data_IF_624598463890
#
_entry.id   IF_624598463890
#
_cell.length_a   1.000
_cell.length_b   1.000
_cell.length_c   1.000
_cell.angle_alpha   90.00
_cell.angle_beta   90.00
_cell.angle_gamma   90.00
#
_symmetry.space_group_name_H-M   'P 1'
#
loop_
_entity.id
_entity.type
_entity.pdbx_description
1 polymer ?
#
# COMPACT_ATOMS: atom_id res chain seq x y z
N UNK A 1 -14.42 15.11 6.76
CA UNK A 1 -12.80 15.37 6.58
C UNK A 1 -12.33 15.57 8.06
N UNK A 2 -11.63 13.98 9.25
CA UNK A 2 -11.11 14.23 10.36
C UNK A 2 -9.83 15.02 10.02
N UNK A 3 -9.78 16.60 10.19
CA UNK A 3 -8.80 17.11 10.69
C UNK A 3 -7.45 16.37 10.80
N UNK A 4 -6.68 16.25 10.67
CA UNK A 4 -5.29 15.35 11.21
C UNK A 4 -3.96 16.55 12.02
N UNK A 5 -4.39 17.44 11.70
CA UNK A 5 -3.36 18.95 12.33
C UNK A 5 -2.59 18.42 11.82
N UNK A 6 -2.13 18.59 10.33
CA UNK A 6 -1.36 18.79 9.26
C UNK A 6 -0.68 19.91 9.20
N UNK A 7 0.93 19.97 9.82
CA UNK A 7 1.56 20.98 10.04
C UNK A 7 2.18 21.55 8.83
N UNK A 8 2.42 20.57 7.75
CA UNK A 8 2.69 20.94 6.52
C UNK A 8 1.69 22.03 5.79
N UNK A 9 2.48 22.38 4.80
CA UNK A 9 1.59 22.64 3.09
C UNK A 9 0.75 21.21 2.10
N UNK A 10 1.29 20.11 2.73
CA UNK A 10 1.60 18.96 1.95
C UNK A 10 0.24 18.54 2.11
N UNK A 11 -0.61 17.24 1.39
CA UNK A 11 -1.53 16.69 1.45
C UNK A 11 -1.95 15.38 2.94
N UNK A 12 -2.73 15.57 3.04
CA UNK A 12 -2.62 14.56 4.56
C UNK A 12 -1.75 13.30 4.03
N UNK A 13 -2.24 12.77 2.94
CA UNK A 13 -1.78 11.60 2.53
C UNK A 13 -0.10 11.70 2.81
N UNK A 14 0.35 12.59 2.19
CA UNK A 14 1.63 12.82 1.40
C UNK A 14 2.29 13.44 3.34
N UNK A 15 1.99 13.84 4.08
CA UNK A 15 2.27 13.97 5.66
C UNK A 15 2.19 12.70 5.82
N UNK A 16 1.08 12.03 6.30
CA UNK A 16 1.09 10.38 6.73
C UNK A 16 1.85 9.15 6.21
N UNK A 17 2.59 9.92 4.81
CA UNK A 17 3.57 8.78 3.80
C UNK A 17 5.05 9.35 4.59
N UNK A 18 5.29 10.45 5.08
CA UNK A 18 6.45 10.83 5.97
C UNK A 18 6.39 10.71 7.45
N UNK A 19 5.59 10.34 7.91
CA UNK A 19 5.22 10.19 9.25
C UNK A 19 5.66 8.67 9.06
N UNK A 20 5.35 7.83 8.20
CA UNK A 20 5.74 6.39 8.35
C UNK A 20 7.26 6.28 8.36
N UNK A 21 7.30 6.67 7.10
CA UNK A 21 8.92 6.89 6.90
C UNK A 21 9.85 7.31 8.14
N UNK A 22 9.31 8.25 8.71
CA UNK A 22 10.08 8.81 10.06
C UNK A 22 10.07 7.66 11.14
N UNK A 23 9.10 6.53 11.43
CA UNK A 23 8.90 5.74 12.18
C UNK A 23 9.79 4.73 11.73
N UNK A 24 10.43 4.35 10.44
CA UNK A 24 11.13 3.11 9.99
C UNK A 24 12.35 3.86 10.29
N UNK A 25 12.93 4.91 9.68
CA UNK A 25 13.78 5.35 10.15
C UNK A 25 14.38 5.36 11.76
N UNK A 26 13.59 5.70 12.81
CA UNK A 26 13.67 5.70 14.24
C UNK A 26 13.99 4.18 14.31
N UNK A 27 13.36 3.30 13.96
CA UNK A 27 13.45 1.70 14.48
C UNK A 27 14.38 0.65 13.27
N UNK A 28 15.14 1.39 12.47
CA UNK A 28 15.67 0.79 11.41
C UNK A 28 16.81 1.21 10.84
N UNK A 29 16.88 2.73 11.19
CA UNK A 29 17.97 3.52 10.59
C UNK A 29 17.93 4.03 9.26
N UNK A 30 18.17 4.96 9.00
CA UNK A 30 17.97 6.05 7.88
C UNK A 30 18.38 5.19 6.48
N UNK A 31 19.18 4.87 6.32
CA UNK A 31 19.92 3.95 5.03
C UNK A 31 18.60 2.98 4.76
N UNK A 32 18.41 1.91 5.49
CA UNK A 32 17.39 1.29 5.27
C UNK A 32 16.12 1.20 5.21
N UNK A 33 15.52 2.35 6.04
CA UNK A 33 14.62 2.72 5.41
C UNK A 33 14.38 3.34 3.93
N UNK A 34 15.16 4.26 3.70
CA UNK A 34 15.58 4.60 2.79
C UNK A 34 15.67 3.54 1.73
N UNK A 35 16.13 2.73 1.40
CA UNK A 35 15.89 1.23 0.37
C UNK A 35 14.97 0.69 0.53
N UNK A 36 14.18 0.13 1.48
CA UNK A 36 13.19 -0.86 1.71
C UNK A 36 11.90 -0.21 2.04
N UNK A 37 11.61 1.30 2.81
CA UNK A 37 10.77 1.86 3.02
C UNK A 37 10.68 3.23 2.64
N UNK A 38 11.22 3.53 1.29
CA UNK A 38 11.06 5.06 0.42
C UNK A 38 9.61 5.61 0.65
N UNK A 39 9.45 7.03 1.09
CA UNK A 39 7.97 7.23 1.44
C UNK A 39 7.26 7.45 0.05
N UNK A 40 5.94 7.31 -0.40
CA UNK A 40 5.84 6.98 -2.01
C UNK A 40 4.46 8.06 -1.97
N UNK A 41 4.98 9.50 -2.03
CA UNK A 41 4.44 10.27 -2.15
C UNK A 41 4.00 10.51 -3.42
N UNK A 42 2.56 11.00 -3.28
CA UNK A 42 1.61 11.76 -4.43
C UNK A 42 1.98 12.90 -5.14
N UNK A 43 3.02 14.00 -4.88
CA UNK A 43 3.08 15.37 -5.07
C UNK A 43 4.27 14.70 -6.02
N UNK A 44 4.68 15.07 -7.46
CA UNK A 44 5.85 15.18 -7.84
C UNK A 44 6.77 15.55 -7.23
N UNK A 45 7.05 16.56 -6.67
CA UNK A 45 7.86 17.70 -6.26
C UNK A 45 8.77 16.73 -4.81
N UNK A 46 7.54 15.97 -4.13
CA UNK A 46 7.75 15.36 -2.90
C UNK A 46 8.57 13.87 -3.80
N UNK A 47 8.21 13.50 -4.68
CA UNK A 47 8.52 12.11 -5.48
C UNK A 47 10.18 12.53 -5.63
N UNK A 48 10.14 13.65 -6.62
CA UNK A 48 11.96 14.00 -7.03
C UNK A 48 12.30 14.16 -5.71
N UNK A 49 12.03 14.03 -4.56
CA UNK A 49 13.24 13.88 -3.24
C UNK A 49 13.17 12.80 -2.80
N UNK A 50 12.42 12.08 -3.01
CA UNK A 50 12.07 10.47 -2.25
C UNK A 50 12.44 9.66 -3.21
N UNK A 51 12.79 9.94 -4.57
CA UNK A 51 13.74 9.49 -5.60
C UNK A 51 15.79 9.87 -5.33
N UNK A 52 15.85 10.77 -4.46
CA UNK A 52 17.02 11.27 -4.12
C UNK A 52 17.44 10.87 -3.23
N UNK A 53 18.23 9.98 -2.73
CA UNK A 53 18.99 9.49 -1.54
C UNK A 53 19.32 10.92 -0.65
N UNK A 54 20.25 11.53 -1.44
CA UNK A 54 20.62 12.84 -0.63
C UNK A 54 19.88 13.65 -0.45
N UNK A 55 18.67 14.10 -1.04
CA UNK A 55 17.76 15.08 -1.02
C UNK A 55 16.83 14.82 0.11
N UNK A 56 16.18 13.54 -0.16
CA UNK A 56 15.63 12.32 0.75
C UNK A 56 16.10 12.93 2.45
N UNK A 57 17.66 12.61 2.34
CA UNK A 57 18.27 12.55 4.00
C UNK A 57 18.16 13.75 4.29
N UNK A 58 18.44 15.11 3.06
CA UNK A 58 17.80 16.52 3.91
C UNK A 58 16.67 16.86 4.26
N UNK A 59 16.16 16.59 3.52
CA UNK A 59 14.18 16.45 3.62
C UNK A 59 14.08 16.09 4.93
N UNK A 60 14.46 14.83 5.19
CA UNK A 60 13.97 14.21 6.85
C UNK A 60 14.51 14.72 7.79
N UNK A 61 16.11 15.27 7.47
CA UNK A 61 16.54 16.09 9.00
C UNK A 61 15.98 17.56 9.38
N UNK A 62 15.25 18.37 8.02
CA UNK A 62 14.37 19.10 8.14
C UNK A 62 13.24 18.78 8.73
N UNK A 63 12.58 17.70 8.36
CA UNK A 63 10.88 17.68 8.31
C UNK A 63 10.65 16.86 9.57
N UNK A 64 11.78 15.86 10.40
CA UNK A 64 11.29 15.43 11.02
C UNK A 64 10.90 15.70 12.72
N UNK A 65 11.65 16.92 12.54
CA UNK A 65 11.15 18.24 14.18
C UNK A 65 9.37 18.47 14.12
N UNK A 66 9.07 18.08 12.80
CA UNK A 66 7.11 18.53 12.75
C UNK A 66 6.69 17.65 12.59
N UNK A 67 7.32 16.43 12.57
CA UNK A 67 6.15 15.04 13.11
C UNK A 67 6.01 14.95 14.51
N UNK A 68 7.41 15.10 15.08
CA UNK A 68 7.67 15.08 16.42
C UNK A 68 6.69 16.52 17.18
N UNK A 69 6.62 17.52 16.58
CA UNK A 69 5.68 18.19 17.65
C UNK A 69 4.05 18.14 16.99
N UNK A 70 4.22 17.60 15.97
CA UNK A 70 2.50 16.90 15.43
C UNK A 70 2.27 15.47 16.25
N UNK A 71 2.97 14.55 16.52
CA UNK A 71 3.25 13.26 17.74
C UNK A 71 2.99 14.04 19.19
N UNK A 72 3.37 14.95 19.98
CA UNK A 72 2.98 15.65 20.99
C UNK A 72 1.67 16.38 20.63
N UNK A 73 1.56 17.05 19.80
CA UNK A 73 -0.16 17.53 19.71
C UNK A 73 -1.05 16.76 19.78
N UNK A 74 -1.18 15.55 18.91
CA UNK A 74 -2.73 15.23 18.64
C UNK A 74 -2.29 13.78 19.56
N UNK A 75 -1.21 13.33 20.06
CA UNK A 75 -0.77 12.70 21.20
C UNK A 75 -0.86 10.61 20.45
N UNK A 76 -0.38 10.12 21.22
CA UNK A 76 0.18 8.95 20.53
C UNK A 76 -0.76 7.83 19.75
N UNK A 77 -1.94 7.70 20.62
CA UNK A 77 -3.09 6.52 20.29
C UNK A 77 -3.65 7.00 18.92
N UNK A 78 -4.21 9.01 18.92
CA UNK A 78 -4.31 9.69 17.61
C UNK A 78 -3.27 9.40 16.48
N UNK A 79 -2.24 9.32 16.68
CA UNK A 79 -1.07 9.24 15.74
C UNK A 79 -1.31 7.64 15.22
N UNK A 80 -1.56 7.12 16.32
CA UNK A 80 -1.53 5.33 15.95
C UNK A 80 -2.70 5.09 14.94
N UNK A 81 -3.66 5.65 15.69
CA UNK A 81 -5.56 5.95 14.48
C UNK A 81 -4.91 6.28 13.05
N UNK A 82 -4.20 7.32 13.00
CA UNK A 82 -4.26 8.05 11.61
C UNK A 82 -3.26 7.28 10.88
N UNK A 83 -2.20 6.83 11.42
CA UNK A 83 -1.36 6.20 10.76
C UNK A 83 -1.61 4.14 10.28
N UNK A 84 -2.51 4.29 11.23
CA UNK A 84 -3.42 2.38 10.60
C UNK A 84 -4.34 2.83 9.10
N UNK A 85 -5.06 4.27 9.70
CA UNK A 85 -6.07 4.41 8.93
C UNK A 85 -5.21 4.32 7.02
N UNK A 86 -4.12 5.47 7.49
CA UNK A 86 -3.14 5.45 6.00
C UNK A 86 -2.98 4.51 5.47
N UNK A 87 -2.01 3.47 6.43
CA UNK A 87 -1.84 2.09 5.67
C UNK A 87 -2.73 1.16 5.12
N UNK A 88 -4.56 1.58 5.55
CA UNK A 88 -5.65 0.49 5.16
C UNK A 88 -5.60 1.35 3.77
N UNK A 89 -5.74 2.56 3.54
CA UNK A 89 -5.94 3.58 2.73
C UNK A 89 -5.07 3.34 1.49
N UNK A 90 -4.19 3.02 1.67
CA UNK A 90 -2.63 2.66 0.86
C UNK A 90 -2.90 1.38 0.59
N UNK A 91 -3.01 0.40 1.06
CA UNK A 91 -3.79 -1.20 0.97
C UNK A 91 -4.80 -1.11 -0.16
N UNK A 92 -5.44 -0.32 0.39
CA UNK A 92 -7.09 -0.49 -0.35
C UNK A 92 -6.63 0.45 -1.69
N UNK A 93 -5.77 1.39 -2.43
CA UNK A 93 -5.71 1.87 -3.38
C UNK A 93 -4.56 1.05 -4.40
N UNK A 94 -3.64 0.22 -3.49
CA UNK A 94 -3.09 -0.68 -3.99
C UNK A 94 -4.01 -1.65 -4.75
N UNK A 95 -4.80 -2.09 -3.96
CA UNK A 95 -5.94 -3.13 -4.13
C UNK A 95 -6.86 -2.85 -5.59
N UNK A 96 -7.32 -1.64 -5.44
CA UNK A 96 -7.78 -0.71 -6.52
C UNK A 96 -7.13 -0.49 -7.69
N UNK A 97 -5.59 -0.67 -7.53
CA UNK A 97 -5.09 -0.34 -8.74
C UNK A 97 -5.07 -1.26 -9.94
N UNK A 98 -4.93 -2.30 -9.02
CA UNK A 98 -5.49 -4.31 -9.84
C UNK A 98 -6.35 -4.21 -10.55
N UNK A 99 -6.14 -4.60 -12.16
CA UNK A 99 -7.25 -4.60 -12.66
C UNK A 99 -7.72 -6.47 -13.18
N UNK A 100 -7.23 -7.12 -12.45
CA UNK A 100 -6.96 -9.04 -12.07
C UNK A 100 -7.00 -8.79 -10.70
N UNK A 101 -7.48 -10.20 -10.71
CA UNK A 101 -7.67 -11.28 -8.88
C UNK A 101 -8.27 -12.50 -9.84
N UNK A 102 -8.42 -13.20 -8.68
CA UNK A 102 -8.81 -14.15 -8.29
C UNK A 102 -9.86 -14.29 -7.14
N UNK A 103 -10.85 -15.41 -7.36
CA UNK A 103 -12.06 -15.08 -6.43
C UNK A 103 -11.62 -16.72 -5.97
N UNK A 104 -11.55 -16.55 -4.54
CA UNK A 104 -11.66 -18.23 -4.04
C UNK A 104 -12.72 -18.73 -3.86
N UNK A 105 -13.04 -19.90 -3.61
CA UNK A 105 -14.25 -20.58 -2.86
C UNK A 105 -14.72 -20.08 -1.41
N UNK A 106 -14.18 -19.67 -0.50
CA UNK A 106 -14.11 -19.22 0.20
C UNK A 106 -15.10 -17.25 -0.18
N UNK A 107 -15.23 -17.19 -1.54
CA UNK A 107 -15.81 -15.46 -1.72
C UNK A 107 -14.91 -14.53 -1.55
N UNK A 108 -12.92 -14.72 -1.23
CA UNK A 108 -12.07 -13.60 -0.80
C UNK A 108 -11.59 -13.62 -2.37
N UNK A 109 -10.90 -12.33 -2.61
CA UNK A 109 -10.59 -12.10 -3.74
C UNK A 109 -9.03 -11.39 -3.74
N UNK A 110 -8.05 -12.08 -4.46
CA UNK A 110 -6.94 -12.18 -4.82
C UNK A 110 -6.42 -11.34 -5.39
N UNK A 111 -5.92 -10.06 -5.26
CA UNK A 111 -5.37 -9.29 -6.38
C UNK A 111 -4.61 -9.32 -6.86
N UNK A 112 -4.33 -9.29 -8.46
CA UNK A 112 -2.71 -9.68 -9.31
C UNK A 112 -2.91 -7.98 -9.66
N UNK A 113 -1.49 -7.90 -10.00
CA UNK A 113 -0.65 -6.60 -10.71
C UNK A 113 -0.29 -6.83 -12.31
N UNK A 114 -0.84 -8.27 -12.72
CA UNK A 114 -1.06 -8.44 -14.08
C UNK A 114 -2.08 -9.96 -14.30
N UNK A 115 -2.53 -9.72 -15.43
CA UNK A 115 -3.08 -11.30 -16.34
C UNK A 115 -2.07 -12.34 -15.82
N UNK A 116 -1.07 -12.25 -16.41
CA UNK A 116 0.01 -13.09 -16.21
C UNK A 116 0.46 -13.83 -14.93
N UNK A 117 0.65 -12.87 -14.15
CA UNK A 117 1.18 -13.51 -12.72
C UNK A 117 -0.30 -13.73 -11.87
N UNK A 118 -1.59 -13.26 -12.48
CA UNK A 118 -3.29 -13.96 -11.93
C UNK A 118 -3.22 -15.27 -12.34
N UNK A 119 -2.85 -15.45 -13.46
CA UNK A 119 -3.10 -16.73 -14.21
C UNK A 119 -2.02 -18.15 -13.93
N UNK A 120 -0.43 -17.58 -13.42
CA UNK A 120 0.43 -18.45 -13.11
C UNK A 120 0.16 -18.48 -11.13
N UNK A 121 -0.22 -17.84 -10.82
CA UNK A 121 -0.63 -17.75 -9.26
C UNK A 121 -2.13 -19.03 -8.89
N UNK A 122 -2.43 -18.47 -10.11
CA UNK A 122 -3.86 -19.63 -9.47
C UNK A 122 -3.69 -21.10 -10.14
N UNK A 123 -2.35 -21.12 -11.47
CA UNK A 123 -2.30 -22.57 -11.26
C UNK A 123 -1.23 -23.28 -9.75
N UNK A 124 -0.75 -22.47 -9.29
CA UNK A 124 0.21 -22.77 -8.33
C UNK A 124 -1.25 -23.21 -7.45
N UNK A 125 -1.74 -22.31 -7.03
CA UNK A 125 -2.88 -22.50 -6.30
C UNK A 125 -3.63 -23.62 -5.92
N UNK A 126 -4.18 -24.11 -6.98
CA UNK A 126 -4.50 -25.29 -7.69
C UNK A 126 -4.02 -26.76 -7.44
N UNK A 127 -2.44 -26.32 -8.04
CA UNK A 127 -1.19 -27.37 -7.82
C UNK A 127 -1.18 -27.74 -6.21
N UNK A 128 -1.34 -26.50 -5.60
CA UNK A 128 -1.37 -27.38 -3.86
C UNK A 128 -2.88 -27.62 -3.13
N UNK A 129 -3.90 -27.37 -3.90
CA UNK A 129 -5.65 -28.27 -3.24
C UNK A 129 -5.32 -29.01 -2.41
N UNK A 130 -5.99 -28.54 -0.80
CA UNK A 130 -5.86 -29.61 0.06
C UNK A 130 -5.42 -29.46 1.33
N UNK A 131 -3.91 -28.43 1.17
CA UNK A 131 -2.64 -28.42 1.45
C UNK A 131 -3.24 -26.45 2.89
N UNK A 132 -4.38 -26.87 2.73
CA UNK A 132 -4.82 -25.72 3.12
C UNK A 132 -4.71 -24.36 2.82
N UNK A 133 -4.30 -23.68 1.80
CA UNK A 133 -4.15 -23.29 0.69
C UNK A 133 -5.57 -22.81 0.03
N UNK A 134 -5.98 -21.68 0.11
CA UNK A 134 -7.31 -20.67 -0.96
C UNK A 134 -7.62 -21.47 -2.06
N UNK A 135 -8.37 -21.82 -2.19
CA UNK A 135 -8.88 -22.32 -3.75
C UNK A 135 -8.95 -21.59 -4.83
N UNK A 136 -8.82 -21.73 -5.91
CA UNK A 136 -9.24 -20.98 -7.00
C UNK A 136 -10.23 -21.13 -7.58
N UNK A 137 -11.44 -20.36 -7.48
CA UNK A 137 -12.85 -20.94 -8.33
C UNK A 137 -12.87 -20.26 -9.63
N UNK A 138 -12.71 -18.73 -9.06
CA UNK A 138 -12.69 -17.85 -10.89
C UNK A 138 -11.80 -16.91 -10.85
N UNK A 139 -11.10 -16.70 -12.41
CA UNK A 139 -10.31 -15.82 -12.79
C UNK A 139 -11.32 -14.13 -12.95
N UNK A 140 -10.45 -13.00 -12.12
CA UNK A 140 -11.59 -12.14 -12.69
C UNK A 140 -10.58 -11.14 -13.15
N UNK A 141 -11.67 -9.90 -13.85
CA UNK A 141 -11.11 -8.68 -14.55
C UNK A 141 -11.56 -7.42 -14.01
N UNK A 142 -11.12 -6.71 -13.99
CA UNK A 142 -11.82 -5.35 -14.19
C UNK A 142 -11.90 -4.13 -15.47
N UNK A 143 -12.25 -3.51 -15.93
CA UNK A 143 -11.80 -2.21 -17.08
C UNK A 143 -11.29 -1.45 -16.03
N UNK A 144 -11.53 -1.19 -15.12
CA UNK A 144 -10.76 0.00 -14.25
C UNK A 144 -10.55 0.05 -12.84
N UNK A 145 -9.35 1.08 -12.47
CA UNK A 145 -9.52 0.54 -10.97
C UNK A 145 -9.96 1.12 -10.47
N UNK A 146 -10.65 -0.50 -9.32
CA UNK A 146 -11.65 0.56 -8.43
C UNK A 146 -13.11 -0.37 -8.92
N UNK A 147 -13.06 -0.81 -10.12
CA UNK A 147 -14.09 -0.81 -10.94
C UNK A 147 -14.76 -2.46 -9.87
N UNK A 148 -15.87 -2.35 -10.76
CA UNK A 148 -16.68 -3.78 -10.24
C UNK A 148 -15.63 -5.37 -10.70
N UNK A 149 -15.62 -6.13 -9.91
CA UNK A 149 -15.35 -7.62 -10.34
C UNK A 149 -16.00 -8.28 -11.74
N UNK A 150 -15.26 -8.69 -12.41
CA UNK A 150 -16.47 -9.72 -13.74
C UNK A 150 -15.68 -10.54 -13.84
N UNK A 151 -16.00 -12.12 -13.79
CA UNK A 151 -15.63 -13.02 -13.76
C UNK A 151 -15.43 -13.20 -15.72
N UNK A 152 -14.40 -13.64 -15.49
CA UNK A 152 -13.45 -13.45 -16.98
C UNK A 152 -13.38 -15.19 -17.85
N UNK A 153 -12.85 -16.16 -16.61
CA UNK A 153 -12.84 -16.99 -17.16
C UNK A 153 -13.45 -18.26 -15.65
N UNK A 154 -13.74 -19.54 -15.50
CA UNK A 154 -13.23 -20.32 -14.52
C UNK A 154 -11.57 -20.24 -14.49
N UNK A 155 -11.32 -20.62 -12.92
CA UNK A 155 -9.89 -20.65 -12.72
C UNK A 155 -9.50 -22.29 -12.68
N UNK A 156 -10.22 -23.33 -13.36
CA UNK A 156 -10.46 -24.75 -14.03
C UNK A 156 -10.31 -25.04 -15.10
N UNK A 157 -9.64 -25.38 -15.92
CA UNK A 157 -10.20 -26.07 -17.73
C UNK A 157 -11.38 -26.41 -17.18
N UNK A 158 -12.55 -26.33 -18.35
CA UNK A 158 -13.44 -27.33 -18.22
C UNK A 158 -13.02 -28.52 -18.95
N UNK A 159 -13.27 -29.82 -18.21
CA UNK A 159 -12.45 -31.46 -18.26
C UNK A 159 -13.40 -31.69 -19.68
#
# INVERSE_FOLDING_TARGET
MTDIANPTDWSDYDFLEFEGFVSKVENEGFTYAAEEYSPKFESPELQAIANDFGKLRAFYLEHEPKIDAWYQQVGPERACDLHNAHVDEERQRREDACLFGIRCTDGQVITCGSEQYRDQLSADLLAREGNGWRVPEALLRRDTPGGQWTDERPARPAA
#
